data_IF_092782743102
#
_entry.id   IF_092782743102
#
_cell.length_a   1.000
_cell.length_b   1.000
_cell.length_c   1.000
_cell.angle_alpha   90.00
_cell.angle_beta   90.00
_cell.angle_gamma   90.00
#
_symmetry.space_group_name_H-M   'P 1'
#
loop_
_entity.id
_entity.type
_entity.pdbx_description
1 polymer ?
#
# COMPACT_ATOMS: atom_id res chain seq x y z
N UNK A 1 -2.70 3.36 -25.51
CA UNK A 1 -2.46 2.40 -25.53
C UNK A 1 -1.67 1.24 -24.74
N UNK A 2 -1.93 0.07 -24.43
CA UNK A 2 -1.41 -0.78 -23.37
C UNK A 2 -0.05 -1.63 -24.22
N UNK A 3 0.70 -1.47 -22.89
CA UNK A 3 1.86 -1.56 -23.11
C UNK A 3 2.05 -3.39 -23.27
N UNK A 4 2.51 -3.56 -24.26
CA UNK A 4 2.37 -5.24 -24.55
C UNK A 4 3.54 -6.06 -23.74
N UNK A 5 3.78 -5.78 -22.86
CA UNK A 5 4.76 -6.56 -21.56
C UNK A 5 3.73 -7.48 -20.54
N UNK A 6 2.28 -7.50 -21.01
CA UNK A 6 1.46 -7.90 -19.97
C UNK A 6 1.19 -9.44 -20.13
N UNK A 7 1.46 -10.23 -21.73
CA UNK A 7 1.41 -11.76 -22.04
C UNK A 7 2.53 -12.56 -21.63
N UNK A 8 2.55 -13.32 -20.76
CA UNK A 8 3.61 -14.39 -20.51
C UNK A 8 3.14 -15.48 -21.88
N UNK A 9 2.39 -15.12 -22.55
CA UNK A 9 1.88 -16.23 -23.60
C UNK A 9 2.28 -15.67 -25.07
N UNK A 10 3.37 -16.51 -25.80
CA UNK A 10 3.80 -16.13 -27.27
C UNK A 10 2.96 -16.37 -28.04
N UNK A 11 2.25 -15.77 -29.32
CA UNK A 11 1.19 -15.76 -29.80
C UNK A 11 1.43 -17.04 -30.84
N UNK A 12 2.67 -17.53 -30.62
CA UNK A 12 3.01 -18.94 -31.98
C UNK A 12 3.00 -19.99 -30.95
N UNK A 13 2.97 -20.39 -29.93
CA UNK A 13 2.85 -21.36 -28.94
C UNK A 13 4.73 -21.79 -28.79
N UNK A 14 5.61 -21.42 -29.35
CA UNK A 14 6.92 -21.49 -29.08
C UNK A 14 7.24 -20.33 -27.62
N UNK A 15 7.94 -20.82 -26.74
CA UNK A 15 8.28 -20.26 -25.91
C UNK A 15 9.29 -19.20 -25.70
N UNK A 16 9.14 -17.88 -25.67
CA UNK A 16 10.06 -17.00 -25.98
C UNK A 16 11.24 -17.17 -24.43
N UNK A 17 11.98 -18.06 -24.86
CA UNK A 17 13.05 -18.32 -23.57
C UNK A 17 14.01 -17.01 -23.57
N UNK A 18 14.88 -15.62 -24.23
CA UNK A 18 14.79 -14.37 -23.82
C UNK A 18 14.24 -14.08 -23.37
N UNK A 19 12.67 -13.83 -23.50
CA UNK A 19 11.85 -12.71 -22.67
C UNK A 19 11.82 -13.61 -21.13
N UNK A 20 11.36 -15.06 -21.19
CA UNK A 20 11.52 -15.61 -19.73
C UNK A 20 12.70 -15.07 -18.86
N UNK A 21 13.83 -15.48 -20.01
CA UNK A 21 15.54 -15.38 -18.73
C UNK A 21 15.27 -13.72 -18.60
N UNK A 22 14.92 -12.66 -19.84
CA UNK A 22 14.69 -11.08 -19.06
C UNK A 22 13.56 -10.86 -17.74
N UNK A 23 12.82 -11.43 -17.74
CA UNK A 23 11.76 -11.66 -16.76
C UNK A 23 12.24 -12.09 -15.47
N UNK A 24 12.95 -13.50 -15.48
CA UNK A 24 13.78 -13.89 -14.60
C UNK A 24 15.15 -13.57 -13.73
N UNK A 25 15.49 -12.59 -14.87
CA UNK A 25 17.04 -11.53 -14.56
C UNK A 25 16.28 -10.45 -14.07
N UNK A 26 15.12 -9.77 -14.23
CA UNK A 26 14.51 -8.70 -13.67
C UNK A 26 14.28 -9.31 -12.21
N UNK A 27 13.36 -10.37 -12.19
CA UNK A 27 13.15 -10.92 -10.59
C UNK A 27 14.87 -11.18 -9.75
N UNK A 28 15.73 -11.32 -10.43
CA UNK A 28 16.42 -11.80 -9.46
C UNK A 28 18.13 -10.37 -9.84
N UNK A 29 17.61 -8.84 -10.23
CA UNK A 29 18.19 -7.93 -10.54
C UNK A 29 17.94 -7.68 -8.96
N UNK A 30 19.72 -6.86 -8.70
CA UNK A 30 19.78 -6.67 -7.07
C UNK A 30 18.84 -4.90 -7.26
N UNK A 31 17.86 -5.39 -6.16
CA UNK A 31 17.31 -3.31 -5.77
C UNK A 31 17.87 -2.96 -5.26
N UNK A 32 18.59 -1.53 -5.89
CA UNK A 32 19.83 -0.94 -5.46
C UNK A 32 18.44 -0.19 -3.73
N UNK A 33 19.24 -0.05 -3.17
CA UNK A 33 19.31 0.36 -1.63
C UNK A 33 17.92 1.98 -1.61
N UNK A 34 18.32 2.46 -2.16
CA UNK A 34 18.07 3.81 -2.38
C UNK A 34 16.24 3.81 -2.79
N UNK A 35 16.24 2.90 -3.62
CA UNK A 35 14.61 2.52 -4.26
C UNK A 35 13.54 1.80 -3.04
N UNK A 36 14.51 0.81 -2.16
CA UNK A 36 13.79 0.09 -1.40
C UNK A 36 13.82 1.29 0.00
N UNK A 37 14.48 2.53 0.14
CA UNK A 37 14.02 3.94 1.20
C UNK A 37 13.22 4.64 0.77
N UNK A 38 12.91 4.54 -0.63
CA UNK A 38 11.87 5.43 -1.25
C UNK A 38 10.86 4.60 -1.24
N UNK A 39 10.66 3.41 -1.45
CA UNK A 39 9.52 2.58 -0.64
C UNK A 39 8.67 2.67 0.38
N UNK A 40 10.04 2.59 1.19
CA UNK A 40 9.46 2.54 2.45
C UNK A 40 9.07 4.03 3.13
N UNK A 41 9.45 5.27 2.81
CA UNK A 41 9.10 6.41 3.07
C UNK A 41 7.39 6.57 2.95
N UNK A 42 7.44 6.17 1.37
CA UNK A 42 5.98 6.42 1.13
C UNK A 42 5.08 5.76 1.63
N UNK A 43 5.89 4.35 1.94
CA UNK A 43 4.70 3.25 3.10
C UNK A 43 4.26 4.19 4.51
N UNK A 44 5.30 4.59 5.31
CA UNK A 44 5.33 5.83 5.96
C UNK A 44 4.40 6.49 6.03
N UNK A 45 4.42 7.35 4.84
CA UNK A 45 3.68 8.51 4.94
C UNK A 45 2.20 8.40 4.23
N UNK A 46 1.62 6.80 3.80
CA UNK A 46 0.52 6.69 3.68
C UNK A 46 -0.05 6.12 5.15
N UNK A 47 0.87 5.39 6.07
CA UNK A 47 0.05 4.92 7.02
C UNK A 47 0.04 6.11 7.84
N UNK A 48 0.92 7.76 8.00
CA UNK A 48 0.56 8.71 8.61
C UNK A 48 -0.69 9.40 7.83
N UNK A 49 -1.20 9.71 6.81
CA UNK A 49 -1.74 9.95 6.18
C UNK A 49 -3.33 9.31 6.42
N UNK A 50 -2.93 8.10 6.42
CA UNK A 50 -4.50 7.34 7.29
C UNK A 50 -4.80 7.69 8.89
N UNK A 51 -3.68 7.29 9.37
CA UNK A 51 -3.36 7.98 11.03
C UNK A 51 -4.32 9.63 11.36
N UNK A 52 -4.01 10.38 10.37
CA UNK A 52 -4.95 11.82 10.26
C UNK A 52 -6.27 12.32 9.92
N UNK A 53 -6.30 11.46 8.78
CA UNK A 53 -7.58 10.95 8.33
C UNK A 53 -9.03 10.84 9.41
N UNK A 54 -7.82 9.64 10.25
CA UNK A 54 -8.94 8.91 11.37
C UNK A 54 -9.27 9.66 12.26
N UNK A 55 -8.36 10.14 12.59
CA UNK A 55 -8.18 11.74 13.62
C UNK A 55 -9.16 12.82 13.42
N UNK A 56 -9.35 13.35 11.80
CA UNK A 56 -10.15 14.09 11.31
C UNK A 56 -12.14 13.55 11.16
N UNK A 57 -11.71 12.38 11.14
CA UNK A 57 -13.00 11.87 11.47
C UNK A 57 -13.60 11.89 12.58
N UNK A 58 -12.78 11.51 13.50
CA UNK A 58 -12.95 11.35 14.61
C UNK A 58 -13.70 12.70 15.48
N UNK A 59 -12.73 13.87 14.91
CA UNK A 59 -13.58 15.18 15.17
C UNK A 59 -14.84 15.47 14.17
N UNK A 60 -15.26 15.20 13.18
CA UNK A 60 -16.43 15.32 13.01
C UNK A 60 -17.37 14.37 13.09
N UNK A 61 -17.23 13.31 13.81
CA UNK A 61 -18.40 12.38 14.23
C UNK A 61 -18.71 13.53 15.28
N UNK A 62 -17.85 13.88 16.56
CA UNK A 62 -18.05 14.80 17.70
C UNK A 62 -18.45 15.81 17.39
N UNK A 63 -18.22 16.72 15.94
CA UNK A 63 -19.10 18.15 15.67
C UNK A 63 -20.73 17.61 15.12
N UNK A 64 -20.27 16.40 14.98
CA UNK A 64 -22.10 15.79 14.31
C UNK A 64 -22.84 15.45 15.66
N UNK A 65 -22.41 14.97 16.34
CA UNK A 65 -23.33 14.38 17.42
C UNK A 65 -23.33 15.98 18.68
N UNK A 66 -23.01 16.99 18.03
CA UNK A 66 -23.88 17.53 19.25
C UNK A 66 -24.16 19.26 18.40
N UNK A 67 -24.46 18.81 17.04
CA UNK A 67 -25.43 19.47 15.95
C UNK A 67 -26.69 19.24 16.26
N UNK A 68 -27.67 20.26 16.57
CA UNK A 68 -28.55 20.09 16.52
C UNK A 68 -29.35 20.09 15.75
N UNK A 69 -29.07 20.11 14.44
CA UNK A 69 -29.69 20.70 12.97
C UNK A 69 -29.19 18.96 12.27
N UNK A 70 -28.89 18.17 12.63
CA UNK A 70 -28.65 17.13 12.14
C UNK A 70 -29.09 16.23 12.73
N UNK A 71 -30.29 15.72 11.61
CA UNK A 71 -30.99 14.56 11.88
C UNK A 71 -30.79 13.64 12.42
N UNK A 72 -31.37 12.64 13.49
CA UNK A 72 -30.59 11.50 14.03
C UNK A 72 -30.62 10.20 12.90
N UNK A 73 -31.48 9.98 12.05
CA UNK A 73 -31.58 8.88 10.54
C UNK A 73 -30.13 9.31 10.05
N UNK A 74 -30.19 10.31 9.73
CA UNK A 74 -28.64 10.77 8.75
C UNK A 74 -27.47 10.75 9.36
N UNK A 75 -27.24 11.37 10.87
CA UNK A 75 -26.36 10.65 11.58
C UNK A 75 -25.98 9.21 12.22
N UNK A 76 -27.46 8.09 11.84
CA UNK A 76 -27.14 6.71 11.56
C UNK A 76 -26.50 6.23 11.02
N UNK A 77 -27.05 6.98 9.51
CA UNK A 77 -26.67 6.21 7.68
C UNK A 77 -25.22 6.81 8.37
N UNK A 78 -24.98 7.75 8.46
CA UNK A 78 -23.51 8.53 7.93
C UNK A 78 -22.33 8.07 8.74
N UNK A 79 -22.62 7.55 10.21
CA UNK A 79 -21.89 6.83 11.12
C UNK A 79 -21.62 5.27 10.71
N UNK A 80 -22.62 4.38 10.02
CA UNK A 80 -22.56 3.22 9.38
C UNK A 80 -21.52 3.49 8.71
N UNK A 81 -21.82 4.31 7.22
CA UNK A 81 -20.98 3.97 5.87
C UNK A 81 -19.35 4.39 6.34
N UNK A 82 -19.43 5.50 7.70
CA UNK A 82 -17.91 5.86 8.04
C UNK A 82 -17.38 4.49 8.83
N UNK A 83 -18.07 3.83 9.63
CA UNK A 83 -17.61 2.40 10.19
C UNK A 83 -17.20 1.58 9.29
N UNK A 84 -18.10 1.27 8.28
CA UNK A 84 -17.77 0.54 7.02
C UNK A 84 -16.19 0.96 6.76
N UNK A 85 -16.18 2.30 5.94
CA UNK A 85 -15.28 2.51 5.53
C UNK A 85 -13.51 2.96 6.49
N UNK A 86 -13.85 2.57 7.96
CA UNK A 86 -12.57 2.61 9.18
C UNK A 86 -12.43 1.03 8.91
N UNK A 87 -13.14 0.07 9.14
CA UNK A 87 -12.96 -1.47 8.61
C UNK A 87 -12.13 -1.84 7.35
N UNK A 88 -12.10 -1.34 6.50
CA UNK A 88 -11.39 -1.22 5.02
C UNK A 88 -10.35 -0.75 5.28
N UNK A 89 -10.27 0.81 5.62
CA UNK A 89 -8.88 1.42 6.11
C UNK A 89 -7.94 0.43 6.71
N UNK A 90 -8.56 -0.23 8.05
CA UNK A 90 -7.52 -1.38 8.65
C UNK A 90 -6.77 -2.13 7.62
N UNK A 91 -7.19 -2.86 6.59
CA UNK A 91 -6.54 -3.65 6.05
C UNK A 91 -5.83 -2.96 5.19
N UNK A 92 -5.94 -1.95 5.05
CA UNK A 92 -4.44 -0.93 4.21
C UNK A 92 -3.41 -0.55 4.75
N UNK A 93 -4.25 0.00 6.21
CA UNK A 93 -3.13 -0.18 7.42
C UNK A 93 -2.38 -1.21 7.89
N UNK A 94 -2.74 -2.08 7.55
CA UNK A 94 -2.00 -3.65 7.29
C UNK A 94 -1.15 -3.82 6.34
N UNK A 95 -1.43 -3.80 5.64
CA UNK A 95 -0.78 -3.92 4.62
C UNK A 95 0.33 -3.10 4.27
N UNK A 96 0.70 -1.63 4.43
CA UNK A 96 1.77 -0.92 4.71
C UNK A 96 2.59 -1.08 5.73
N UNK A 97 2.29 -1.44 6.77
CA UNK A 97 2.65 -1.99 7.87
C UNK A 97 3.82 -3.13 7.78
N UNK A 98 3.42 -4.01 7.01
CA UNK A 98 3.81 -5.55 7.16
C UNK A 98 4.69 -5.02 6.02
N UNK A 99 4.53 -4.05 4.58
CA UNK A 99 5.42 -4.36 3.72
C UNK A 99 6.64 -3.40 4.23
N UNK A 100 6.32 -2.14 5.02
CA UNK A 100 7.53 -1.59 5.95
C UNK A 100 8.69 -2.63 6.41
N UNK A 101 7.58 -3.38 7.34
CA UNK A 101 8.52 -4.11 7.73
C UNK A 101 9.69 -5.49 6.97
N UNK A 102 8.57 -6.11 5.88
CA UNK A 102 9.92 -6.70 4.97
C UNK A 102 10.79 -5.82 4.68
N UNK A 103 10.33 -4.59 4.12
CA UNK A 103 11.40 -3.30 3.29
C UNK A 103 12.72 -3.68 4.96
N UNK A 104 12.24 -3.12 6.00
CA UNK A 104 13.21 -3.23 7.25
C UNK A 104 14.47 -4.39 7.26
N UNK A 105 13.70 -5.61 6.99
CA UNK A 105 14.35 -6.74 6.66
C UNK A 105 15.36 -6.87 5.93
N UNK A 106 14.73 -6.57 4.83
CA UNK A 106 15.71 -6.73 3.13
C UNK A 106 16.70 -5.59 3.24
N UNK A 107 16.57 -3.79 3.97
CA UNK A 107 17.66 -3.32 4.15
C UNK A 107 18.53 -3.69 5.37
N UNK A 108 18.35 -3.98 6.47
CA UNK A 108 19.41 -4.80 7.49
C UNK A 108 19.98 -6.19 7.12
N UNK A 109 19.25 -6.98 5.80
CA UNK A 109 20.45 -7.73 5.54
C UNK A 109 21.12 -7.45 4.61
N UNK A 110 20.75 -6.44 3.61
CA UNK A 110 21.79 -5.45 2.70
C UNK A 110 23.22 -4.97 3.23
N UNK A 111 22.63 -4.14 4.71
CA UNK A 111 23.53 -3.39 5.16
C UNK A 111 24.74 -4.39 5.58
N UNK A 112 24.39 -5.54 6.21
CA UNK A 112 25.37 -6.93 6.75
C UNK A 112 26.09 -7.17 5.67
N UNK A 113 25.32 -7.67 4.54
CA UNK A 113 25.94 -8.07 3.18
C UNK A 113 27.23 -7.44 2.73
N UNK A 114 27.48 -6.07 2.50
CA UNK A 114 27.73 -4.68 2.30
C UNK A 114 29.49 -4.66 3.07
N UNK A 115 29.05 -4.76 4.21
CA UNK A 115 30.34 -5.18 5.63
C UNK A 115 31.14 -6.17 5.83
N UNK A 116 30.44 -7.14 4.67
CA UNK A 116 31.73 -8.58 4.58
C UNK A 116 32.66 -8.15 3.72
#
# INVERSE_FOLDING_TARGET
>A
MANSNDTLCPKNGQYDLPNLLSVLNLYQADIQPQNLLHAKAHLEELRQSILWGIGAIGNLLFWASECEEYEEQQFKDDTRDIGYLLAQLKNVVCFASNQINLLDDKLNHKEVNDNE
#
